data_IF_741959082929
#
_entry.id   IF_741959082929
#
_cell.length_a   1.000
_cell.length_b   1.000
_cell.length_c   1.000
_cell.angle_alpha   90.00
_cell.angle_beta   90.00
_cell.angle_gamma   90.00
#
_symmetry.space_group_name_H-M   'P 1'
#
loop_
_entity.id
_entity.type
_entity.pdbx_description
1 polymer ?
#
# COMPACT_ATOMS: atom_id res chain seq x y z
N UNK A 1 -23.00 7.68 -8.66
CA UNK A 1 -21.51 7.47 -8.70
C UNK A 1 -20.91 6.96 -7.63
N UNK A 2 -20.92 6.91 -6.20
CA UNK A 2 -20.14 6.68 -5.46
C UNK A 2 -20.08 4.86 -5.31
N UNK A 3 -21.23 4.48 -4.99
CA UNK A 3 -21.53 2.99 -5.43
C UNK A 3 -21.19 1.99 -6.11
N UNK A 4 -21.07 2.94 -7.90
CA UNK A 4 -20.10 1.96 -8.50
C UNK A 4 -19.10 1.85 -8.49
N UNK A 5 -18.47 3.45 -7.69
CA UNK A 5 -16.59 3.47 -7.66
C UNK A 5 -16.52 2.18 -6.52
N UNK A 6 -17.60 1.80 -5.82
CA UNK A 6 -16.81 0.52 -4.85
C UNK A 6 -17.03 -0.22 -5.20
N UNK A 7 -18.01 -0.81 -5.98
CA UNK A 7 -18.32 -1.92 -6.84
C UNK A 7 -16.81 -2.54 -7.94
N UNK A 8 -16.41 -1.89 -8.39
CA UNK A 8 -14.98 -1.74 -8.89
C UNK A 8 -14.03 -1.86 -8.76
N UNK A 9 -13.94 -1.11 -7.44
CA UNK A 9 -12.61 -1.63 -6.43
C UNK A 9 -13.35 -2.88 -6.01
N UNK A 10 -14.16 -3.40 -5.45
CA UNK A 10 -14.34 -4.44 -4.94
C UNK A 10 -14.23 -6.08 -6.05
N UNK A 11 -14.36 -5.36 -7.39
CA UNK A 11 -14.05 -6.53 -8.51
C UNK A 11 -12.79 -6.69 -8.64
N UNK A 12 -11.80 -5.48 -8.60
CA UNK A 12 -10.18 -5.16 -8.82
C UNK A 12 -9.89 -6.02 -7.11
N UNK A 13 -10.30 -6.32 -6.53
CA UNK A 13 -9.76 -7.34 -5.44
C UNK A 13 -9.91 -8.62 -5.53
N UNK A 14 -11.12 -9.21 -6.42
CA UNK A 14 -11.63 -10.54 -6.36
C UNK A 14 -10.86 -11.61 -7.51
N UNK A 15 -10.36 -10.32 -8.26
CA UNK A 15 -9.82 -10.80 -9.87
C UNK A 15 -8.46 -11.84 -9.52
N UNK A 16 -7.41 -11.39 -8.43
CA UNK A 16 -6.43 -12.45 -8.13
C UNK A 16 -6.44 -13.20 -7.48
N UNK A 17 -7.67 -13.67 -6.89
CA UNK A 17 -8.25 -15.05 -6.68
C UNK A 17 -8.21 -15.79 -6.84
N UNK A 18 -8.74 -16.06 -8.14
CA UNK A 18 -9.10 -17.19 -9.79
C UNK A 18 -7.85 -17.33 -10.16
N UNK A 19 -6.89 -16.35 -10.60
CA UNK A 19 -5.88 -16.97 -11.35
C UNK A 19 -4.79 -17.93 -11.20
N UNK A 20 -4.64 -18.11 -9.85
CA UNK A 20 -3.87 -19.39 -9.59
C UNK A 20 -4.07 -20.84 -10.31
N UNK A 21 -4.05 -20.85 -11.25
CA UNK A 21 -3.67 -22.07 -12.10
C UNK A 21 -2.48 -22.60 -11.57
N UNK A 22 -2.63 -23.73 -10.57
CA UNK A 22 -1.50 -24.64 -10.55
C UNK A 22 -1.46 -25.85 -11.59
N UNK A 23 0.07 -25.16 -12.07
CA UNK A 23 0.66 -25.89 -13.26
C UNK A 23 0.53 -27.28 -12.46
N UNK A 24 -0.16 -28.36 -13.22
CA UNK A 24 -0.09 -29.97 -13.02
C UNK A 24 1.36 -30.54 -14.05
N UNK A 25 1.69 -31.79 -12.97
CA UNK A 25 2.76 -32.35 -13.69
C UNK A 25 2.20 -33.28 -14.92
N UNK A 26 2.45 -33.22 -16.00
CA UNK A 26 1.44 -34.04 -17.13
C UNK A 26 2.64 -35.79 -17.91
N UNK A 27 1.93 -36.52 -17.45
CA UNK A 27 2.40 -37.97 -18.14
C UNK A 27 1.94 -38.39 -19.53
N UNK A 28 2.47 -38.18 -20.55
CA UNK A 28 2.16 -38.66 -22.08
C UNK A 28 2.36 -40.23 -21.80
N UNK A 29 1.33 -40.60 -22.34
CA UNK A 29 1.56 -42.19 -22.77
C UNK A 29 1.50 -42.21 -23.76
N UNK A 30 2.09 -43.66 -24.51
CA UNK A 30 2.22 -44.09 -25.65
C UNK A 30 0.79 -44.25 -26.35
N UNK A 31 -0.04 -44.69 -25.48
CA UNK A 31 -1.22 -44.54 -26.01
C UNK A 31 -2.23 -43.61 -26.64
N UNK A 32 -1.60 -42.61 -26.27
CA UNK A 32 -2.00 -41.03 -26.67
C UNK A 32 -2.60 -40.76 -25.48
N UNK A 33 -2.64 -41.03 -24.49
CA UNK A 33 -3.49 -40.76 -23.03
C UNK A 33 -2.22 -39.39 -22.32
N UNK A 34 -2.85 -38.32 -21.96
CA UNK A 34 -2.45 -37.85 -21.17
C UNK A 34 -3.42 -37.33 -19.85
N UNK A 35 -2.00 -37.43 -18.59
CA UNK A 35 -2.96 -37.73 -17.39
C UNK A 35 -2.20 -35.81 -17.04
N UNK A 36 -2.85 -35.39 -15.94
CA UNK A 36 -2.15 -34.28 -15.73
C UNK A 36 -2.77 -34.33 -14.09
N UNK A 37 -1.48 -34.25 -13.22
CA UNK A 37 -1.77 -34.63 -12.10
C UNK A 37 -0.52 -33.75 -10.88
N UNK A 38 -0.77 -34.35 -10.21
CA UNK A 38 1.00 -34.18 -9.38
C UNK A 38 1.99 -35.65 -9.56
N UNK A 39 2.88 -35.53 -9.48
CA UNK A 39 3.73 -36.97 -9.52
C UNK A 39 4.40 -37.23 -8.42
N UNK A 40 4.22 -37.76 -8.04
CA UNK A 40 4.74 -38.71 -6.64
C UNK A 40 5.90 -39.42 -6.79
N UNK A 41 6.11 -40.32 -8.03
CA UNK A 41 7.08 -40.90 -8.05
C UNK A 41 7.48 -40.84 -9.70
N UNK A 42 8.48 -40.80 -10.19
CA UNK A 42 9.50 -41.08 -11.26
C UNK A 42 10.92 -41.91 -11.22
N UNK A 43 10.50 -43.11 -11.12
CA UNK A 43 11.46 -44.27 -10.56
C UNK A 43 11.72 -45.20 -12.12
N UNK A 44 12.89 -46.10 -12.45
CA UNK A 44 13.37 -46.58 -13.32
C UNK A 44 12.11 -48.18 -13.11
N UNK A 45 11.15 -47.84 -12.17
CA UNK A 45 10.63 -49.37 -12.49
C UNK A 45 8.72 -48.95 -12.51
N UNK A 46 8.64 -47.38 -11.92
CA UNK A 46 6.60 -46.93 -11.98
C UNK A 46 7.33 -45.77 -11.94
N UNK A 47 6.03 -45.37 -12.22
CA UNK A 47 5.62 -43.51 -12.45
C UNK A 47 4.31 -43.74 -11.81
N UNK A 48 4.20 -43.09 -10.82
CA UNK A 48 3.22 -43.01 -10.08
C UNK A 48 2.30 -40.84 -10.11
N UNK A 49 1.12 -41.15 -10.24
CA UNK A 49 0.90 -39.42 -11.05
C UNK A 49 -0.69 -39.76 -9.95
N UNK A 50 -0.75 -38.80 -8.94
CA UNK A 50 -2.31 -38.44 -8.19
C UNK A 50 -2.59 -37.41 -8.94
N UNK A 51 -4.21 -37.81 -9.92
CA UNK A 51 -4.99 -36.49 -10.61
C UNK A 51 -6.87 -37.43 -10.05
N UNK A 52 -7.05 -35.72 -9.66
CA UNK A 52 -8.30 -36.15 -9.19
C UNK A 52 -9.36 -37.10 -7.95
N UNK A 53 -8.21 -37.20 -7.34
CA UNK A 53 -8.38 -37.98 -5.97
C UNK A 53 -7.82 -39.53 -5.92
N UNK A 54 -7.55 -40.16 -7.76
CA UNK A 54 -6.79 -41.12 -7.87
C UNK A 54 -5.43 -41.42 -7.98
N UNK A 55 -5.52 -42.33 -7.45
CA UNK A 55 -3.59 -42.58 -7.83
C UNK A 55 -3.58 -44.10 -8.69
N UNK A 56 -2.72 -43.21 -10.07
CA UNK A 56 -2.56 -43.92 -11.26
C UNK A 56 -1.24 -43.97 -11.18
N UNK A 57 -0.61 -45.70 -11.77
CA UNK A 57 0.25 -46.07 -11.49
C UNK A 57 0.50 -46.85 -13.61
N UNK A 58 1.76 -46.18 -13.38
CA UNK A 58 2.37 -46.89 -14.67
C UNK A 58 3.56 -47.33 -14.78
N UNK A 59 3.65 -48.19 -15.74
CA UNK A 59 4.69 -48.96 -16.28
C UNK A 59 6.08 -48.24 -17.26
N UNK A 60 7.25 -47.79 -16.98
CA UNK A 60 7.91 -46.74 -18.06
C UNK A 60 7.92 -47.35 -19.71
N UNK A 61 7.37 -48.60 -19.75
CA UNK A 61 7.27 -48.88 -21.28
C UNK A 61 6.13 -48.53 -21.89
N UNK A 62 5.20 -47.90 -20.72
CA UNK A 62 4.00 -47.06 -21.47
C UNK A 62 4.05 -46.10 -21.33
N UNK A 63 4.83 -44.85 -21.07
CA UNK A 63 5.20 -43.46 -21.14
C UNK A 63 6.09 -43.12 -21.93
N UNK A 64 5.43 -42.13 -22.94
CA UNK A 64 6.26 -41.62 -23.96
C UNK A 64 7.30 -40.74 -23.54
N UNK A 65 6.83 -39.47 -22.30
CA UNK A 65 7.03 -38.52 -21.78
C UNK A 65 6.56 -37.94 -20.65
N UNK A 66 7.16 -37.60 -19.84
CA UNK A 66 6.81 -36.97 -18.31
C UNK A 66 7.41 -35.16 -18.18
N UNK A 67 6.53 -34.53 -18.59
CA UNK A 67 6.35 -32.94 -18.18
C UNK A 67 6.14 -32.62 -16.70
N UNK A 68 7.60 -32.34 -15.70
CA UNK A 68 7.18 -31.80 -14.91
C UNK A 68 7.12 -30.28 -14.94
N UNK A 69 5.93 -29.98 -14.29
CA UNK A 69 5.03 -28.50 -14.00
C UNK A 69 6.82 -27.95 -13.07
N UNK A 70 7.70 -27.47 -13.84
CA UNK A 70 8.72 -26.44 -13.26
C UNK A 70 8.73 -26.18 -12.03
N UNK A 71 9.00 -26.75 -10.77
CA UNK A 71 8.09 -25.83 -9.75
C UNK A 71 9.04 -24.77 -9.76
N UNK A 72 8.11 -23.67 -9.39
CA UNK A 72 8.44 -22.60 -9.87
C UNK A 72 8.57 -22.46 -8.26
N UNK A 73 10.02 -22.17 -8.03
CA UNK A 73 10.48 -21.77 -6.72
C UNK A 73 9.81 -20.91 -6.01
N UNK A 74 9.63 -21.66 -4.76
CA UNK A 74 8.39 -21.24 -3.41
C UNK A 74 8.00 -19.80 -3.99
N UNK A 75 6.93 -19.34 -4.39
CA UNK A 75 6.58 -17.81 -4.46
C UNK A 75 6.93 -17.20 -3.41
N UNK A 76 8.12 -17.20 -3.13
CA UNK A 76 8.95 -16.22 -1.67
C UNK A 76 8.82 -15.06 -1.97
N UNK A 77 7.80 -14.34 -1.55
CA UNK A 77 7.75 -12.95 -0.94
C UNK A 77 9.14 -12.53 -0.61
N UNK A 78 9.88 -11.01 -0.06
CA UNK A 78 10.68 -10.40 0.17
C UNK A 78 10.97 -11.00 1.67
N UNK A 79 12.24 -12.08 1.24
CA UNK A 79 12.47 -12.53 2.69
C UNK A 79 13.74 -11.85 3.12
N UNK A 80 13.69 -10.19 3.36
CA UNK A 80 14.68 -9.27 3.53
C UNK A 80 14.70 -8.84 4.73
N UNK A 81 15.88 -8.68 5.81
CA UNK A 81 15.60 -7.79 7.06
C UNK A 81 14.89 -6.32 6.74
N UNK A 82 15.12 -6.01 5.80
CA UNK A 82 15.17 -4.22 5.60
C UNK A 82 14.32 -3.94 4.01
N UNK A 83 13.59 -2.94 3.43
CA UNK A 83 13.53 -2.52 2.22
C UNK A 83 12.89 -1.30 2.18
N UNK A 84 13.04 -0.50 1.16
CA UNK A 84 13.33 0.82 0.89
C UNK A 84 11.37 0.54 0.27
N UNK A 85 11.02 2.18 0.15
CA UNK A 85 9.48 2.24 -0.09
C UNK A 85 9.84 3.93 -0.72
N UNK A 86 9.35 4.14 -2.16
CA UNK A 86 8.68 5.44 -2.34
C UNK A 86 7.61 5.24 -2.93
N UNK A 87 6.65 6.33 -3.15
CA UNK A 87 4.90 6.19 -3.33
C UNK A 87 5.12 7.96 -4.00
N UNK A 88 3.81 7.54 -4.94
CA UNK A 88 3.11 9.37 -4.63
C UNK A 88 2.06 8.58 -4.51
N UNK A 89 0.75 10.02 -4.52
CA UNK A 89 -0.17 10.01 -4.09
C UNK A 89 -1.19 11.02 -3.69
N UNK A 90 -2.74 11.06 -3.51
CA UNK A 90 -3.60 12.38 -3.49
C UNK A 90 -4.51 11.98 -2.27
N UNK A 91 -4.53 12.80 -1.51
CA UNK A 91 -5.13 12.89 -0.56
C UNK A 91 -6.35 13.28 -0.93
N UNK A 92 -7.56 12.27 -1.12
CA UNK A 92 -9.18 13.17 -1.32
C UNK A 92 -9.81 13.65 -0.22
N UNK A 93 -10.80 14.47 -0.08
CA UNK A 93 -11.90 14.58 0.97
C UNK A 93 -12.19 16.11 0.89
N UNK A 94 -13.37 16.17 1.17
CA UNK A 94 -13.65 17.67 1.43
C UNK A 94 -13.48 18.48 2.70
N UNK A 95 -12.60 19.15 2.66
CA UNK A 95 -12.78 20.12 3.81
C UNK A 95 -12.76 21.54 3.07
N UNK A 96 -13.62 22.20 3.91
CA UNK A 96 -13.66 23.89 3.83
C UNK A 96 -12.85 24.59 2.75
N UNK A 97 -11.62 23.78 2.91
CA UNK A 97 -10.75 24.35 1.80
C UNK A 97 -10.24 24.14 0.13
N UNK A 98 -9.56 24.97 -0.33
CA UNK A 98 -10.14 25.43 -1.73
C UNK A 98 -9.24 24.11 -2.09
N UNK A 99 -8.45 23.14 -1.99
CA UNK A 99 -7.59 22.33 -2.39
C UNK A 99 -8.50 20.51 -2.19
N UNK A 100 -8.98 20.57 -3.83
CA UNK A 100 -9.45 19.23 -3.31
C UNK A 100 -8.85 17.94 -3.49
N UNK A 101 -8.02 18.03 -3.90
CA UNK A 101 -6.89 16.71 -3.40
C UNK A 101 -4.94 16.89 -3.52
N UNK A 102 -4.52 17.28 -2.64
CA UNK A 102 -2.99 17.64 -2.76
C UNK A 102 -2.38 16.37 -2.94
N UNK A 103 -1.37 16.54 -3.77
CA UNK A 103 -0.29 15.49 -3.91
C UNK A 103 0.45 15.51 -2.90
N UNK A 104 0.59 13.96 -2.89
CA UNK A 104 2.31 13.61 -1.42
C UNK A 104 3.34 12.35 -2.17
N UNK A 105 3.86 12.72 -1.86
CA UNK A 105 5.52 11.92 -2.10
C UNK A 105 5.94 11.59 -1.08
N UNK A 106 6.57 10.12 -0.80
CA UNK A 106 6.59 10.14 0.79
C UNK A 106 7.72 8.79 0.07
N UNK A 107 8.81 8.75 1.27
CA UNK A 107 9.83 7.86 1.07
C UNK A 107 10.13 7.32 2.59
N UNK A 108 10.06 5.85 2.38
CA UNK A 108 10.49 4.98 3.83
C UNK A 108 11.63 4.19 3.83
N UNK A 109 12.92 4.25 5.28
CA UNK A 109 13.26 2.66 5.53
C UNK A 109 12.44 2.12 6.62
N UNK A 110 12.24 0.50 6.03
CA UNK A 110 11.88 -0.08 6.80
C UNK A 110 12.35 -1.07 7.03
N UNK A 111 12.42 -1.69 8.24
CA UNK A 111 13.24 -2.69 9.19
C UNK A 111 12.29 -3.91 9.77
N UNK A 112 12.52 -5.08 9.42
CA UNK A 112 12.04 -6.49 10.13
C UNK A 112 12.39 -6.32 11.84
N UNK A 113 11.17 -5.92 12.46
CA UNK A 113 11.04 -6.06 13.57
C UNK A 113 10.92 -7.39 14.47
N UNK A 114 10.06 -8.11 13.38
CA UNK A 114 9.21 -9.44 13.95
C UNK A 114 9.26 -10.44 12.69
N UNK A 115 8.52 -11.62 12.45
CA UNK A 115 8.33 -12.25 11.48
C UNK A 115 6.85 -11.48 10.96
N UNK A 116 7.14 -11.26 9.96
CA UNK A 116 5.85 -10.43 9.28
C UNK A 116 5.76 -8.39 9.59
N UNK A 117 5.99 -8.61 10.44
CA UNK A 117 6.08 -6.78 10.95
C UNK A 117 7.53 -6.54 10.85
N UNK A 118 7.12 -5.20 10.28
CA UNK A 118 8.10 -4.17 10.33
C UNK A 118 8.16 -2.51 10.48
N UNK A 119 8.93 -2.10 10.91
CA UNK A 119 8.56 -0.65 11.64
C UNK A 119 9.97 -0.06 10.87
N UNK A 120 9.19 1.44 10.87
CA UNK A 120 10.10 2.24 9.75
C UNK A 120 10.02 3.76 10.01
N UNK A 121 10.71 4.29 9.19
CA UNK A 121 10.40 5.78 9.15
C UNK A 121 10.70 6.07 8.29
N UNK A 122 10.50 7.42 7.11
CA UNK A 122 9.99 8.26 6.32
C UNK A 122 9.87 9.67 6.62
N UNK A 123 10.10 10.42 5.34
CA UNK A 123 10.21 11.52 4.67
C UNK A 123 9.05 11.58 3.61
N UNK A 124 8.67 12.88 2.94
CA UNK A 124 8.21 13.05 1.96
C UNK A 124 7.78 14.54 1.95
N UNK A 125 7.11 14.92 0.77
CA UNK A 125 6.88 16.15 0.42
C UNK A 125 4.84 16.37 0.05
N UNK A 126 4.72 17.00 0.36
CA UNK A 126 3.12 17.33 0.39
C UNK A 126 2.56 18.94 0.14
N UNK A 127 1.58 18.92 -1.08
CA UNK A 127 1.61 20.84 -0.80
C UNK A 127 0.06 20.78 -1.04
N UNK A 128 -0.23 21.32 -0.14
CA UNK A 128 -1.44 21.99 0.33
C UNK A 128 -1.70 23.50 -0.15
N UNK A 129 -2.11 24.11 0.23
CA UNK A 129 -2.03 25.66 0.25
C UNK A 129 -0.34 25.68 0.77
N UNK A 130 0.10 25.67 1.60
CA UNK A 130 1.27 25.67 1.86
C UNK A 130 1.90 24.37 1.54
N UNK A 131 3.38 24.01 1.44
CA UNK A 131 4.24 23.10 1.11
C UNK A 131 4.70 22.10 2.82
N UNK A 132 4.52 21.21 3.02
CA UNK A 132 5.01 20.50 4.22
C UNK A 132 5.66 19.23 3.59
N UNK A 133 6.49 18.93 4.59
CA UNK A 133 7.35 17.87 4.87
C UNK A 133 6.95 16.95 5.91
N UNK A 134 5.86 16.07 5.79
CA UNK A 134 5.83 15.33 6.41
C UNK A 134 6.79 14.09 6.70
N UNK A 135 7.14 13.95 8.07
CA UNK A 135 8.29 12.77 8.94
C UNK A 135 7.84 12.03 9.61
N UNK A 136 7.81 11.28 9.15
CA UNK A 136 7.08 9.76 10.11
C UNK A 136 7.64 8.39 10.44
N UNK A 137 6.64 7.68 12.09
CA UNK A 137 7.11 6.58 11.99
C UNK A 137 6.06 5.80 11.08
N UNK A 138 6.06 4.45 10.84
CA UNK A 138 5.38 3.90 10.38
C UNK A 138 6.10 2.21 10.73
N UNK A 139 4.60 1.34 11.13
CA UNK A 139 4.58 0.03 11.47
C UNK A 139 3.64 -0.76 10.23
N UNK A 140 4.00 -1.38 9.38
CA UNK A 140 3.65 -2.46 8.69
C UNK A 140 3.68 -4.06 8.76
N UNK A 141 2.29 -4.37 9.02
CA UNK A 141 1.91 -5.89 9.10
C UNK A 141 1.40 -6.36 7.64
N UNK A 142 2.69 -7.51 7.04
CA UNK A 142 2.39 -8.79 5.71
C UNK A 142 1.31 -9.74 6.25
N UNK A 143 0.48 -10.10 5.63
CA UNK A 143 -0.46 -11.19 5.81
C UNK A 143 0.54 -12.43 5.51
N UNK A 144 0.95 -12.21 4.21
CA UNK A 144 1.81 -13.61 3.50
C UNK A 144 3.57 -13.11 3.22
N UNK A 145 4.05 -13.91 2.77
CA UNK A 145 5.56 -14.02 2.51
C UNK A 145 5.48 -14.61 1.33
N UNK A 146 4.66 -13.92 0.20
CA UNK A 146 4.55 -14.39 -1.15
C UNK A 146 5.03 -13.29 -2.10
N UNK A 147 5.05 -13.57 -3.30
CA UNK A 147 4.99 -12.55 -4.18
C UNK A 147 3.96 -11.12 -4.23
N UNK A 148 3.07 -12.10 -3.87
CA UNK A 148 1.76 -10.94 -3.69
C UNK A 148 1.37 -11.22 -2.42
N UNK A 149 1.40 -9.76 -1.63
CA UNK A 149 1.41 -9.86 -0.42
C UNK A 149 0.23 -8.78 -0.13
N UNK A 150 -1.13 -8.86 0.73
CA UNK A 150 -1.89 -7.86 1.16
C UNK A 150 -0.58 -7.38 2.23
N UNK A 151 -1.10 -6.11 3.00
CA UNK A 151 -0.92 -5.68 4.21
C UNK A 151 -1.41 -4.50 4.62
N UNK A 152 -1.28 -4.13 6.15
CA UNK A 152 -1.92 -3.07 6.41
C UNK A 152 -0.51 -2.11 6.96
N UNK A 153 -0.99 -0.76 7.16
CA UNK A 153 0.56 -0.20 7.82
C UNK A 153 -0.43 0.89 8.38
N UNK A 154 0.51 1.69 9.31
CA UNK A 154 -0.04 2.56 10.16
C UNK A 154 1.42 3.46 9.90
N UNK A 155 0.82 5.04 9.68
CA UNK A 155 2.19 6.02 10.04
C UNK A 155 1.79 6.91 10.84
N UNK A 156 2.29 7.35 11.24
CA UNK A 156 2.31 8.46 12.66
C UNK A 156 3.78 9.46 12.44
N UNK A 157 2.90 10.42 12.72
CA UNK A 157 4.49 11.43 12.20
C UNK A 157 3.53 13.08 12.81
N UNK A 158 4.60 13.91 12.02
CA UNK A 158 4.91 15.40 11.91
C UNK A 158 5.10 16.13 10.73
N UNK A 159 3.92 16.89 10.36
CA UNK A 159 3.64 18.13 9.45
C UNK A 159 4.76 19.05 9.53
N UNK A 160 6.28 18.84 9.17
CA UNK A 160 7.01 20.10 8.92
C UNK A 160 6.79 21.23 8.01
N UNK A 161 6.25 22.45 8.61
CA UNK A 161 5.94 23.18 7.62
C UNK A 161 7.40 23.94 6.70
N UNK A 162 7.40 24.00 5.70
CA UNK A 162 8.39 24.45 4.89
C UNK A 162 8.47 25.98 3.79
N UNK A 163 6.81 26.32 4.16
CA UNK A 163 6.97 27.71 3.77
C UNK A 163 5.42 28.47 4.99
N UNK A 164 5.73 29.69 4.67
CA UNK A 164 4.59 30.51 5.62
C UNK A 164 3.22 30.32 5.11
N UNK A 165 1.81 30.68 5.86
CA UNK A 165 0.65 31.01 5.58
C UNK A 165 0.81 31.77 4.16
N UNK A 166 0.04 31.39 3.00
CA UNK A 166 0.34 32.28 1.44
C UNK A 166 -1.07 33.38 2.40
N UNK A 167 -2.24 33.01 2.80
CA UNK A 167 -3.47 33.60 3.05
C UNK A 167 -3.21 34.62 4.15
N UNK A 168 -3.15 36.09 4.03
CA UNK A 168 -3.41 36.53 4.50
C UNK A 168 -4.89 36.42 4.89
N UNK A 169 -5.31 36.21 6.21
CA UNK A 169 -6.44 35.91 6.51
C UNK A 169 -7.33 37.49 6.24
N UNK A 170 -8.01 37.74 5.49
CA UNK A 170 -8.25 38.53 4.64
C UNK A 170 -9.81 38.63 5.04
N UNK A 171 -10.75 39.34 6.78
CA UNK A 171 -11.66 39.79 7.40
C UNK A 171 -12.91 39.52 6.43
N UNK A 172 -13.04 38.30 5.87
CA UNK A 172 -14.58 38.35 5.13
C UNK A 172 -15.64 37.43 6.02
N UNK A 173 -15.60 36.76 6.93
CA UNK A 173 -16.40 36.46 7.73
C UNK A 173 -16.63 37.01 9.43
N UNK A 174 -16.55 38.47 9.36
CA UNK A 174 -16.84 38.62 10.70
C UNK A 174 -18.24 39.57 10.29
N UNK A 175 -19.42 38.99 10.63
CA UNK A 175 -20.72 39.26 10.52
C UNK A 175 -20.61 40.09 11.86
N UNK A 176 -21.20 41.27 11.90
CA UNK A 176 -21.45 42.93 12.49
C UNK A 176 -22.19 42.20 13.99
N UNK A 177 -22.19 40.82 14.07
CA UNK A 177 -23.29 40.38 15.00
C UNK A 177 -21.84 39.86 16.69
N UNK A 178 -20.96 40.33 16.81
CA UNK A 178 -20.32 40.09 17.95
C UNK A 178 -18.83 40.85 17.59
N UNK A 179 -19.13 42.15 18.26
CA UNK A 179 -18.15 42.87 18.68
C UNK A 179 -17.22 42.61 19.79
N UNK A 180 -16.19 41.71 19.69
CA UNK A 180 -15.09 41.67 21.17
C UNK A 180 -15.32 40.41 21.75
N UNK A 181 -13.52 39.91 21.40
CA UNK A 181 -12.68 39.02 22.21
C UNK A 181 -12.13 38.12 21.53
N UNK A 182 -12.28 38.39 20.33
CA UNK A 182 -10.90 37.33 19.90
C UNK A 182 -9.61 38.02 19.35
N UNK A 183 -8.30 37.94 19.30
CA UNK A 183 -7.56 39.11 18.75
C UNK A 183 -7.49 38.21 17.46
N UNK A 184 -7.72 39.37 16.45
CA UNK A 184 -7.75 39.51 15.01
C UNK A 184 -5.92 39.52 14.09
N UNK A 185 -6.09 38.51 13.94
CA UNK A 185 -4.33 38.26 13.29
C UNK A 185 -4.28 39.66 12.78
N UNK A 186 -3.27 40.14 12.74
CA UNK A 186 -2.90 41.35 12.21
C UNK A 186 -1.72 41.21 11.19
N UNK A 187 -1.51 40.58 10.28
CA UNK A 187 -0.51 40.19 9.13
C UNK A 187 -0.29 38.62 8.80
N UNK A 188 0.85 38.46 8.31
CA UNK A 188 0.88 36.95 7.71
C UNK A 188 1.02 35.87 8.78
N UNK A 189 -0.03 34.56 8.90
CA UNK A 189 0.22 33.07 9.61
C UNK A 189 1.82 32.83 9.49
N UNK A 190 2.17 32.63 10.86
CA UNK A 190 3.27 31.75 10.50
C UNK A 190 2.52 30.04 10.68
N UNK A 191 2.78 29.15 10.13
CA UNK A 191 2.88 27.53 10.05
C UNK A 191 3.73 27.22 11.21
N UNK A 192 2.69 26.57 12.09
CA UNK A 192 3.95 25.77 13.16
C UNK A 192 4.17 24.30 12.75
N UNK A 193 2.82 23.95 11.76
CA UNK A 193 2.75 22.65 11.39
C UNK A 193 1.74 21.56 12.24
N UNK A 194 1.67 20.15 12.20
CA UNK A 194 1.05 19.25 12.98
C UNK A 194 1.29 17.77 13.09
N UNK A 195 0.48 17.15 13.96
CA UNK A 195 0.48 15.98 14.01
C UNK A 195 0.09 15.06 12.79
N UNK A 196 0.28 13.44 12.15
CA UNK A 196 -0.88 13.06 11.41
C UNK A 196 -0.96 11.57 11.83
N UNK A 197 -2.04 10.98 11.25
CA UNK A 197 -2.10 9.91 11.05
C UNK A 197 -2.82 9.07 10.42
N UNK A 198 -1.89 7.85 9.53
CA UNK A 198 -2.68 7.54 8.45
C UNK A 198 -2.50 5.82 8.05
N UNK A 199 -3.87 5.31 9.21
CA UNK A 199 -4.21 3.92 8.55
C UNK A 199 -4.53 3.51 7.46
N UNK A 200 -3.79 2.54 6.62
CA UNK A 200 -3.84 1.89 5.70
C UNK A 200 -3.95 0.73 5.05
N UNK A 201 -4.45 -0.24 4.46
CA UNK A 201 -4.16 -0.92 4.11
C UNK A 201 -3.84 -1.12 2.16
N UNK A 202 -3.38 -2.18 1.95
CA UNK A 202 -2.76 -2.20 0.59
C UNK A 202 -2.72 -4.01 0.15
N UNK A 203 -2.04 -3.58 -0.96
CA UNK A 203 -1.06 -4.84 -1.60
C UNK A 203 0.14 -4.54 -2.23
N UNK A 204 0.87 -4.95 -2.00
CA UNK A 204 2.82 -5.43 -2.94
C UNK A 204 2.77 -6.39 -3.70
N UNK A 205 3.24 -6.05 -4.70
CA UNK A 205 3.86 -7.28 -5.57
C UNK A 205 5.26 -7.14 -6.13
N UNK A 206 5.78 -8.09 -5.85
CA UNK A 206 7.56 -7.90 -6.32
C UNK A 206 7.72 -9.03 -7.85
N UNK A 207 8.26 -8.14 -8.80
CA UNK A 207 8.79 -8.34 -9.95
C UNK A 207 9.89 -9.03 -10.13
N UNK A 208 10.72 -8.60 -8.88
CA UNK A 208 11.74 -9.14 -9.38
C UNK A 208 12.02 -9.34 -8.08
N UNK A 209 13.17 -10.16 -7.29
CA UNK A 209 13.82 -10.26 -5.97
C UNK A 209 14.23 -9.34 -5.70
N UNK A 210 14.65 -8.05 -6.02
CA UNK A 210 15.04 -6.54 -5.53
C UNK A 210 13.83 -5.84 -5.82
N UNK A 211 12.66 -5.55 -6.63
CA UNK A 211 12.00 -4.74 -7.33
C UNK A 211 10.33 -5.04 -6.76
N UNK A 212 9.72 -4.40 -6.60
CA UNK A 212 8.44 -4.93 -6.57
C UNK A 212 7.38 -3.27 -6.83
N UNK A 213 6.25 -3.41 -6.46
CA UNK A 213 5.23 -2.41 -6.72
C UNK A 213 4.03 -2.45 -5.56
N UNK A 214 3.57 -1.28 -5.11
CA UNK A 214 2.30 -1.46 -4.29
C UNK A 214 1.52 -0.63 -4.28
N UNK A 215 0.32 -0.59 -4.32
CA UNK A 215 -1.08 -0.07 -3.91
C UNK A 215 -1.44 0.27 -2.71
N UNK A 216 -1.78 1.36 -1.99
CA UNK A 216 -2.20 1.54 -0.75
C UNK A 216 -3.43 2.35 -0.30
N UNK A 217 -4.51 1.94 -0.27
CA UNK A 217 -5.78 2.78 0.45
C UNK A 217 -6.29 3.05 1.84
N UNK A 218 -5.82 4.14 2.76
CA UNK A 218 -5.97 4.46 3.86
C UNK A 218 -7.00 5.65 4.31
N UNK A 219 -6.97 5.97 5.81
CA UNK A 219 -7.43 7.66 5.72
C UNK A 219 -6.31 8.38 6.49
N UNK A 220 -6.05 9.39 6.11
CA UNK A 220 -5.52 10.78 6.62
C UNK A 220 -5.90 11.59 7.36
N UNK A 221 -6.01 11.36 8.84
CA UNK A 221 -5.94 12.77 9.72
C UNK A 221 -4.64 13.29 10.18
N UNK A 222 -4.97 14.69 9.71
CA UNK A 222 -4.06 15.38 9.93
C UNK A 222 -4.11 16.66 10.39
N UNK A 223 -3.47 17.24 11.51
CA UNK A 223 -4.19 18.65 12.17
C UNK A 223 -2.65 19.76 11.80
N UNK A 224 -2.96 20.94 11.28
CA UNK A 224 -2.51 21.96 11.14
C UNK A 224 -2.10 22.99 11.91
N UNK A 225 -1.07 23.49 12.74
CA UNK A 225 -1.53 24.84 13.82
C UNK A 225 -0.58 26.26 12.88
N UNK A 226 -1.46 27.52 13.21
CA UNK A 226 -0.62 28.38 13.00
C UNK A 226 -0.94 29.36 13.94
N UNK A 227 -0.16 30.28 13.92
CA UNK A 227 0.05 31.13 15.55
C UNK A 227 0.41 32.66 14.06
N UNK A 228 0.05 33.46 14.71
CA UNK A 228 -0.28 34.95 14.61
C UNK A 228 0.08 35.93 15.76
N UNK A 229 0.26 37.13 15.22
CA UNK A 229 0.70 38.18 15.96
C UNK A 229 -0.42 38.40 17.19
N UNK A 230 0.14 38.79 18.15
CA UNK A 230 -1.26 39.66 19.60
C UNK A 230 -1.49 37.60 20.08
N UNK A 231 -0.79 36.34 20.02
CA UNK A 231 -1.09 35.56 20.42
C UNK A 231 -2.03 34.82 20.31
N UNK A 232 -2.58 35.34 18.82
CA UNK A 232 -3.83 33.94 18.33
C UNK A 232 -3.38 32.84 17.40
N UNK A 233 -4.28 31.75 17.44
CA UNK A 233 -3.70 30.60 17.30
C UNK A 233 -5.05 30.18 16.44
N UNK A 234 -4.44 29.34 15.65
CA UNK A 234 -5.87 28.60 14.65
C UNK A 234 -5.08 27.13 14.19
N UNK A 235 -6.16 26.51 14.64
CA UNK A 235 -6.04 24.76 14.65
C UNK A 235 -6.86 24.49 13.50
N UNK A 236 -6.35 23.92 12.07
CA UNK A 236 -7.02 23.27 11.15
C UNK A 236 -7.11 21.30 11.15
N UNK A 237 -7.88 20.98 11.11
CA UNK A 237 -8.44 19.25 10.99
C UNK A 237 -8.67 18.87 10.00
N UNK A 238 -7.65 18.02 9.24
CA UNK A 238 -7.94 17.36 7.49
C UNK A 238 -8.14 15.88 8.32
N UNK A 239 -9.62 15.67 7.47
CA UNK A 239 -9.75 14.03 7.24
C UNK A 239 -9.66 14.05 5.96
N UNK A 240 -8.93 13.24 4.93
CA UNK A 240 -8.84 12.80 3.91
C UNK A 240 -8.95 11.33 3.80
N UNK A 241 -8.82 10.84 2.62
CA UNK A 241 -8.76 9.23 1.62
C UNK A 241 -7.39 9.56 1.22
N UNK A 242 -6.74 8.55 0.91
CA UNK A 242 -5.22 8.43 0.74
C UNK A 242 -5.13 7.36 -0.11
N UNK A 243 -4.79 7.89 -1.36
CA UNK A 243 -4.49 6.56 -2.47
C UNK A 243 -3.07 6.89 -2.72
N UNK A 244 -2.27 5.73 -2.54
CA UNK A 244 -0.75 5.75 -3.15
C UNK A 244 -0.63 4.35 -3.72
N UNK A 245 0.12 5.01 -4.85
CA UNK A 245 1.21 3.97 -5.82
C UNK A 245 2.92 3.92 -5.52
N UNK A 246 3.24 3.02 -5.16
CA UNK A 246 4.78 3.26 -4.90
C UNK A 246 5.67 1.82 -5.16
N UNK A 247 6.95 2.19 -5.39
CA UNK A 247 7.76 0.96 -5.90
C UNK A 247 8.83 0.77 -4.29
N UNK A 248 8.92 -0.77 -4.14
CA UNK A 248 9.62 -1.36 -3.27
C UNK A 248 10.81 -1.54 -3.83
N UNK A 249 12.16 -1.53 -3.11
CA UNK A 249 13.31 -2.11 -3.26
C UNK A 249 14.00 -2.18 -2.14
N UNK A 250 14.97 -2.99 -3.06
CA UNK A 250 16.20 -3.56 -1.48
C UNK A 250 17.41 -3.57 -1.68
#
# INVERSE_FOLDING_TARGET
MKQILVLILLEFILIPVFAQKNKKDVVYLKSGAVIRGQLLTNDLSTVKIASDGNLWVFMPSEIDSVSRALKTKPDRGLDKNYFFDTSMGVLVGNSGNAQNAPFSFMTSANFRAFDKFYAGFGLGAEFFDESYMPAFAQIQYKFRNTRFTPFVNLQLGYMVPLEDAKNQYNNYYYSDYYPGTQPQPSGQLKTDGGYMINPSLGFQRFTSENLGWFFSFGYRYHQLNYSGDNGYKLEENFSRLSLKIGVIFN
#
